data_IF_022989634161
#
_entry.id   IF_022989634161
#
_cell.length_a   1.000
_cell.length_b   1.000
_cell.length_c   1.000
_cell.angle_alpha   90.00
_cell.angle_beta   90.00
_cell.angle_gamma   90.00
#
_symmetry.space_group_name_H-M   'P 1'
#
loop_
_entity.id
_entity.type
_entity.pdbx_description
1 polymer ?
#
# COMPACT_ATOMS: atom_id res chain seq x y z
N UNK A 1 26.67 11.36 -25.91
CA UNK A 1 26.39 11.04 -24.65
C UNK A 1 26.17 11.46 -23.51
N UNK A 2 25.49 12.39 -23.16
CA UNK A 2 25.15 13.00 -21.84
C UNK A 2 25.30 12.20 -20.69
N UNK A 3 26.03 12.68 -19.56
CA UNK A 3 26.38 12.17 -18.93
C UNK A 3 25.07 12.39 -17.67
N UNK A 4 24.85 11.63 -16.88
CA UNK A 4 23.44 11.35 -15.67
C UNK A 4 23.79 12.61 -14.88
N UNK A 5 23.17 13.71 -14.73
CA UNK A 5 22.75 14.57 -13.13
C UNK A 5 23.29 13.64 -12.42
N UNK A 6 23.96 14.35 -11.03
CA UNK A 6 24.48 13.79 -10.04
C UNK A 6 23.47 13.29 -9.35
N UNK A 7 22.50 14.32 -9.26
CA UNK A 7 20.80 13.73 -8.66
C UNK A 7 20.47 12.26 -8.93
N UNK A 8 20.38 11.75 -10.80
CA UNK A 8 20.21 11.00 -11.09
C UNK A 8 21.22 9.60 -10.27
N UNK A 9 22.18 9.88 -10.47
CA UNK A 9 23.24 9.10 -10.04
C UNK A 9 23.47 8.47 -8.50
N UNK A 10 22.11 9.69 -7.87
CA UNK A 10 22.39 9.65 -6.18
C UNK A 10 20.77 8.43 -5.72
N UNK A 11 19.78 8.94 -6.41
CA UNK A 11 18.93 8.44 -6.65
C UNK A 11 19.16 6.62 -7.11
N UNK A 12 19.73 6.64 -8.27
CA UNK A 12 20.08 5.25 -8.63
C UNK A 12 20.94 4.43 -7.74
N UNK A 13 21.78 4.80 -7.11
CA UNK A 13 22.33 4.36 -5.61
C UNK A 13 21.78 4.20 -4.79
N UNK A 14 20.71 4.59 -4.08
CA UNK A 14 19.82 4.52 -3.09
C UNK A 14 18.68 4.08 -3.27
N UNK A 15 18.11 3.81 -4.82
CA UNK A 15 17.41 2.70 -5.13
C UNK A 15 17.92 0.97 -5.16
N UNK A 16 19.25 1.24 -5.75
CA UNK A 16 20.20 -0.08 -5.74
C UNK A 16 20.44 -0.41 -4.41
N UNK A 17 20.58 0.18 -3.10
CA UNK A 17 20.82 -0.05 -2.12
C UNK A 17 19.54 -0.82 -1.11
N UNK A 18 18.63 -0.43 -2.11
CA UNK A 18 17.13 -0.63 -1.24
C UNK A 18 16.84 -2.16 -1.79
N UNK A 19 17.47 -2.05 -2.91
CA UNK A 19 16.66 -3.45 -3.12
C UNK A 19 18.12 -4.78 -3.03
N UNK A 20 18.95 -4.21 -2.55
CA UNK A 20 19.83 -4.88 -2.00
C UNK A 20 19.82 -5.27 -0.60
N UNK A 21 19.04 -4.66 -0.21
CA UNK A 21 18.10 -4.69 1.30
C UNK A 21 17.69 -5.26 1.97
N UNK A 22 17.25 -6.30 2.84
CA UNK A 22 16.43 -6.70 3.00
C UNK A 22 14.95 -6.59 3.00
N UNK A 23 14.41 -5.65 2.47
CA UNK A 23 13.21 -4.94 2.09
C UNK A 23 12.89 -5.59 0.26
N UNK A 24 11.30 -6.31 0.40
CA UNK A 24 10.75 -6.29 -0.96
C UNK A 24 10.10 -5.20 -1.76
N UNK A 25 10.92 -4.90 -3.26
CA UNK A 25 11.45 -4.12 -3.86
C UNK A 25 10.60 -4.19 -5.09
N UNK A 26 9.54 -4.04 -5.73
CA UNK A 26 8.92 -4.48 -6.37
C UNK A 26 8.85 -2.91 -7.72
N UNK A 27 9.98 -2.75 -8.64
CA UNK A 27 9.89 -1.79 -9.66
C UNK A 27 8.87 -1.68 -10.65
N UNK A 28 8.11 -0.35 -10.77
CA UNK A 28 6.96 -0.29 -11.75
C UNK A 28 7.14 -0.21 -12.75
N UNK A 29 7.47 1.55 -13.17
CA UNK A 29 7.60 1.94 -14.56
C UNK A 29 9.61 2.60 -14.95
N UNK A 30 9.76 2.38 -13.39
CA UNK A 30 11.49 2.71 -13.49
C UNK A 30 12.17 3.01 -11.99
N UNK A 31 13.03 3.37 -12.26
CA UNK A 31 13.95 3.84 -10.39
C UNK A 31 13.44 4.63 -9.79
N UNK A 32 12.33 5.65 -10.35
CA UNK A 32 12.15 6.88 -9.77
C UNK A 32 10.41 6.01 -9.61
N UNK A 33 10.08 4.93 -9.61
CA UNK A 33 8.81 4.38 -9.63
C UNK A 33 8.71 3.26 -8.88
N UNK A 34 8.56 3.01 -7.78
CA UNK A 34 8.62 1.70 -7.38
C UNK A 34 7.69 1.40 -5.91
N UNK A 35 7.61 -0.23 -5.16
CA UNK A 35 6.63 -0.50 -4.65
C UNK A 35 7.35 -1.06 -3.39
N UNK A 36 7.70 -0.80 -2.07
CA UNK A 36 8.30 -1.50 -1.22
C UNK A 36 6.90 -2.51 -0.23
N UNK A 37 7.08 -3.70 -0.64
CA UNK A 37 6.46 -4.58 0.78
C UNK A 37 6.84 -3.84 2.48
N UNK A 38 5.82 -3.75 2.90
CA UNK A 38 6.23 -3.26 4.60
C UNK A 38 5.71 -3.78 5.25
N UNK A 39 6.32 -4.77 6.36
CA UNK A 39 5.84 -5.03 7.42
C UNK A 39 5.44 -4.61 9.21
N UNK A 40 4.43 -4.60 9.51
CA UNK A 40 4.06 -4.15 10.71
C UNK A 40 4.47 -4.02 12.04
N UNK A 41 5.37 -3.08 12.39
CA UNK A 41 6.92 -3.31 13.37
C UNK A 41 6.42 -4.01 14.87
N UNK A 42 6.96 -5.14 15.13
CA UNK A 42 6.38 -5.95 16.52
C UNK A 42 6.22 -4.96 17.37
N UNK A 43 5.53 -5.20 18.45
CA UNK A 43 4.93 -4.74 19.56
C UNK A 43 3.79 -3.53 19.55
N UNK A 44 3.50 -3.06 18.57
CA UNK A 44 2.57 -2.21 17.93
C UNK A 44 1.39 -2.48 17.13
N UNK A 45 0.22 -2.06 17.22
CA UNK A 45 -1.12 -2.81 16.76
C UNK A 45 -0.88 -3.02 15.48
N UNK A 46 -0.25 -2.64 14.58
CA UNK A 46 0.03 -3.09 13.41
C UNK A 46 1.15 -4.17 12.66
N UNK A 47 1.20 -5.10 14.28
CA UNK A 47 2.06 -6.39 13.84
C UNK A 47 1.28 -7.37 13.20
N UNK A 48 1.69 -7.96 12.01
CA UNK A 48 1.38 -8.93 11.49
C UNK A 48 1.11 -8.14 10.10
N UNK A 49 1.07 -6.97 10.00
CA UNK A 49 -0.08 -6.29 9.00
C UNK A 49 1.09 -6.14 7.89
N UNK A 50 0.76 -6.36 6.92
CA UNK A 50 1.51 -6.30 4.97
C UNK A 50 1.44 -4.91 4.36
N UNK A 51 1.84 -4.13 4.02
CA UNK A 51 1.81 -2.93 2.93
C UNK A 51 2.48 -3.14 1.82
N UNK A 52 1.81 -2.91 1.01
CA UNK A 52 2.63 -2.84 -0.65
C UNK A 52 2.51 -0.74 -0.30
N UNK A 53 3.87 -0.43 -0.21
CA UNK A 53 4.19 1.16 0.39
C UNK A 53 4.49 1.62 -1.19
N UNK A 54 3.87 2.67 -1.98
CA UNK A 54 4.15 3.14 -3.19
C UNK A 54 4.92 4.25 -2.88
N UNK A 55 6.19 4.59 -3.45
CA UNK A 55 7.48 5.73 -4.02
C UNK A 55 7.43 5.90 -5.52
N UNK A 56 7.17 7.70 -4.95
CA UNK A 56 7.10 8.48 -6.44
C UNK A 56 8.47 9.25 -6.48
N UNK A 57 9.66 9.20 -6.71
CA UNK A 57 10.59 10.09 -6.46
C UNK A 57 10.07 10.91 -7.81
N UNK A 58 10.58 12.19 -7.61
CA UNK A 58 10.54 13.42 -8.34
C UNK A 58 11.86 13.32 -9.38
N UNK A 59 11.80 13.95 -10.39
CA UNK A 59 12.73 14.64 -11.32
C UNK A 59 13.77 15.03 -10.82
N UNK A 60 13.38 15.89 -9.63
CA UNK A 60 14.24 16.49 -8.84
C UNK A 60 14.88 15.97 -7.45
N UNK A 61 14.68 14.93 -7.38
CA UNK A 61 15.26 14.37 -6.29
C UNK A 61 16.98 13.94 -6.24
N UNK A 62 17.45 14.27 -5.52
CA UNK A 62 17.05 15.05 -3.87
C UNK A 62 16.91 16.39 -3.89
N UNK A 63 16.04 17.13 -3.52
CA UNK A 63 16.30 18.40 -3.62
C UNK A 63 16.62 19.45 -2.02
N UNK A 64 16.17 18.81 -1.55
CA UNK A 64 16.64 19.09 0.51
C UNK A 64 17.15 17.87 1.40
N UNK A 65 18.22 18.25 1.59
CA UNK A 65 19.05 17.15 2.51
C UNK A 65 19.49 15.87 2.06
N UNK A 66 21.48 15.92 2.71
CA UNK A 66 22.00 14.47 1.78
C UNK A 66 22.14 13.67 2.47
N UNK A 67 20.83 13.13 3.60
CA UNK A 67 21.18 12.95 5.24
C UNK A 67 19.67 11.86 5.13
N UNK A 68 19.08 11.34 4.59
CA UNK A 68 18.07 10.62 4.72
C UNK A 68 18.31 9.67 3.90
N UNK A 69 18.94 8.50 4.01
CA UNK A 69 18.87 7.41 2.92
C UNK A 69 17.46 6.64 2.91
N UNK A 70 16.91 6.36 1.52
CA UNK A 70 15.96 5.67 1.44
C UNK A 70 15.05 4.77 2.44
N UNK A 71 16.46 3.69 2.51
CA UNK A 71 16.67 2.31 3.66
C UNK A 71 16.13 3.12 5.09
N UNK A 72 17.03 4.48 5.39
CA UNK A 72 16.26 4.73 6.63
C UNK A 72 14.59 5.00 6.90
N UNK A 73 14.20 5.46 6.01
CA UNK A 73 12.20 5.98 5.97
C UNK A 73 11.49 4.60 6.60
N UNK A 74 12.09 3.46 5.51
CA UNK A 74 11.48 1.87 5.76
C UNK A 74 11.87 1.29 7.17
N UNK A 75 12.91 1.27 7.32
CA UNK A 75 13.71 0.99 8.70
C UNK A 75 13.79 1.98 9.91
N UNK A 76 13.75 2.72 10.13
CA UNK A 76 13.32 4.13 11.37
C UNK A 76 12.64 4.44 11.15
N UNK A 77 11.70 5.65 10.29
CA UNK A 77 10.83 6.16 10.00
C UNK A 77 9.56 6.08 10.13
N UNK A 78 9.10 5.16 9.18
CA UNK A 78 7.85 4.52 9.00
C UNK A 78 7.59 3.93 10.28
N UNK A 79 8.46 2.63 11.25
CA UNK A 79 7.82 1.97 12.43
C UNK A 79 7.93 2.77 13.60
N UNK A 80 8.51 4.04 13.50
CA UNK A 80 8.51 5.19 14.97
C UNK A 80 7.20 6.43 14.01
N UNK A 81 6.62 6.76 13.11
CA UNK A 81 5.71 6.75 12.90
C UNK A 81 4.69 5.88 13.17
N UNK A 82 4.48 4.69 13.15
CA UNK A 82 3.46 3.49 13.17
C UNK A 82 3.19 3.63 14.93
N UNK A 83 4.82 3.35 15.32
CA UNK A 83 4.78 3.63 16.83
C UNK A 83 4.24 4.73 17.83
N UNK A 84 4.47 6.14 16.86
CA UNK A 84 4.02 7.23 17.90
C UNK A 84 3.31 8.14 16.41
N UNK A 85 2.13 7.54 16.67
CA UNK A 85 0.98 9.09 15.81
C UNK A 85 1.27 10.22 16.31
N UNK A 86 1.71 11.36 15.48
CA UNK A 86 1.57 12.90 15.65
C UNK A 86 0.29 13.25 15.59
N UNK A 87 -0.02 13.28 17.10
CA UNK A 87 -1.57 13.87 17.50
C UNK A 87 -1.46 15.09 17.44
N UNK A 88 -0.77 16.32 17.04
CA UNK A 88 -1.40 17.45 16.88
C UNK A 88 -1.40 17.88 15.17
N UNK A 89 -1.20 16.90 14.12
CA UNK A 89 -2.08 17.24 13.25
C UNK A 89 -2.35 16.11 11.96
N UNK A 90 -3.80 15.16 12.91
CA UNK A 90 -3.90 14.19 12.79
C UNK A 90 -4.77 13.89 11.04
N UNK A 91 -3.88 13.73 10.08
CA UNK A 91 -4.94 13.06 8.97
C UNK A 91 -6.25 12.62 8.84
N UNK A 92 -6.26 11.80 10.23
CA UNK A 92 -7.51 11.12 10.35
C UNK A 92 -8.11 11.58 11.45
N UNK A 93 -9.17 12.58 11.99
CA UNK A 93 -9.24 13.24 13.10
C UNK A 93 -9.86 11.35 13.86
N UNK A 94 -10.84 10.76 13.62
CA UNK A 94 -11.24 9.55 14.38
C UNK A 94 -10.21 8.83 14.63
N UNK A 95 -9.07 8.58 13.96
CA UNK A 95 -8.16 7.29 14.76
C UNK A 95 -7.62 8.48 15.62
N UNK A 96 -6.91 9.71 16.18
CA UNK A 96 -6.10 10.50 16.55
C UNK A 96 -7.27 10.41 17.74
N UNK A 97 -8.59 10.80 17.83
CA UNK A 97 -9.46 10.65 18.68
C UNK A 97 -9.73 9.16 19.82
N UNK A 98 -9.30 8.32 18.83
CA UNK A 98 -9.41 6.66 19.16
C UNK A 98 -8.04 6.61 19.79
N UNK A 99 -7.14 7.07 19.41
CA UNK A 99 -5.55 6.75 20.07
C UNK A 99 -5.67 8.04 21.56
N UNK A 100 -5.84 8.68 21.42
CA UNK A 100 -6.08 9.71 22.51
C UNK A 100 -6.98 9.01 23.75
N UNK A 101 -8.31 9.18 23.45
CA UNK A 101 -9.14 8.71 24.26
C UNK A 101 -9.55 7.36 24.53
N UNK A 102 -9.10 6.31 23.42
CA UNK A 102 -9.65 4.83 24.38
C UNK A 102 -8.88 4.53 23.06
N UNK A 103 -7.74 3.80 23.63
CA UNK A 103 -6.34 2.93 23.37
C UNK A 103 -6.60 2.34 22.85
N UNK A 104 -7.51 1.29 23.75
CA UNK A 104 -8.11 -0.60 23.33
C UNK A 104 -9.10 -0.56 22.11
N UNK A 105 -9.79 0.12 21.72
CA UNK A 105 -11.11 0.51 20.49
C UNK A 105 -10.12 0.47 19.43
N UNK A 106 -9.29 1.78 19.68
CA UNK A 106 -7.97 1.47 18.68
C UNK A 106 -6.63 0.69 18.10
N UNK A 107 -6.61 0.00 19.08
CA UNK A 107 -5.67 -1.24 18.80
C UNK A 107 -6.86 -2.48 17.91
N UNK A 108 -8.28 -2.57 18.69
CA UNK A 108 -8.85 -3.82 17.81
C UNK A 108 -9.50 -2.88 16.15
N UNK A 109 -9.67 -1.89 16.39
CA UNK A 109 -9.97 -1.36 14.70
C UNK A 109 -9.00 -1.18 13.95
N UNK A 110 -7.41 -1.22 14.11
CA UNK A 110 -6.27 -1.61 13.61
C UNK A 110 -6.38 -2.88 12.80
N UNK A 111 -6.54 -4.00 13.99
CA UNK A 111 -6.23 -5.66 13.69
C UNK A 111 -7.70 -5.77 12.99
N UNK A 112 -8.68 -5.66 12.87
CA UNK A 112 -9.75 -5.43 11.86
C UNK A 112 -9.45 -5.08 10.57
N UNK A 113 -9.07 -3.77 10.54
CA UNK A 113 -8.47 -3.12 9.18
C UNK A 113 -7.56 -4.25 8.82
N UNK A 114 -6.25 -4.70 9.64
CA UNK A 114 -5.06 -5.30 9.09
C UNK A 114 -5.78 -6.57 8.16
N UNK A 115 -6.51 -7.53 8.85
CA UNK A 115 -7.31 -8.45 8.30
C UNK A 115 -8.09 -8.24 6.92
N UNK A 116 -8.57 -7.29 7.35
CA UNK A 116 -9.14 -6.79 5.77
C UNK A 116 -8.50 -5.96 4.34
N UNK A 117 -7.54 -5.56 4.99
CA UNK A 117 -6.65 -4.91 3.83
C UNK A 117 -5.49 -5.34 3.81
N UNK A 118 -4.94 -5.51 4.97
CA UNK A 118 -2.93 -5.74 4.97
C UNK A 118 -2.93 -7.09 5.22
N UNK A 119 -3.42 -7.78 5.04
CA UNK A 119 -2.78 -9.64 4.53
C UNK A 119 -2.90 -9.81 3.51
N UNK A 120 -1.69 -10.88 2.91
CA UNK A 120 -0.96 -11.14 1.67
C UNK A 120 -2.15 -11.11 0.65
N UNK A 121 -3.39 -12.42 1.62
CA UNK A 121 -4.52 -12.38 0.57
C UNK A 121 -5.33 -11.17 0.24
N UNK A 122 -5.46 -10.28 0.74
CA UNK A 122 -6.35 -9.03 0.63
C UNK A 122 -5.33 -8.52 -0.57
N UNK A 123 -4.14 -8.41 -0.51
CA UNK A 123 -3.25 -7.80 -1.08
C UNK A 123 -3.31 -8.36 -2.69
N UNK A 124 -3.66 -9.97 -2.40
CA UNK A 124 -3.83 -10.53 -3.76
C UNK A 124 -4.99 -10.33 -4.13
N UNK A 125 -5.94 -10.11 -3.88
CA UNK A 125 -7.54 -9.77 -4.43
C UNK A 125 -7.79 -8.51 -4.57
N UNK A 126 -6.89 -7.35 -4.26
CA UNK A 126 -6.84 -5.90 -4.69
C UNK A 126 -6.30 -6.00 -6.34
N UNK A 127 -4.90 -7.09 -6.26
CA UNK A 127 -4.11 -6.78 -7.51
C UNK A 127 -5.35 -7.84 -8.72
N UNK A 128 -5.76 -8.86 -8.80
CA UNK A 128 -7.09 -9.27 -9.30
C UNK A 128 -8.09 -8.94 -9.59
N UNK A 129 -8.64 -7.83 -8.43
CA UNK A 129 -9.87 -7.24 -8.69
C UNK A 129 -9.77 -5.71 -9.78
N UNK A 130 -8.38 -5.14 -10.15
CA UNK A 130 -8.64 -4.08 -10.72
C UNK A 130 -8.34 -5.07 -12.56
N UNK A 131 -7.74 -6.60 -12.58
CA UNK A 131 -7.55 -6.59 -14.17
C UNK A 131 -8.68 -7.87 -14.17
N UNK A 132 -9.71 -7.71 -14.82
CA UNK A 132 -11.09 -7.86 -15.95
C UNK A 132 -12.21 -6.79 -15.60
N UNK A 133 -11.98 -6.23 -16.63
CA UNK A 133 -14.07 -5.14 -16.88
C UNK A 133 -13.83 -5.28 -18.10
N UNK A 134 -14.30 -6.59 -18.55
CA UNK A 134 -14.29 -7.20 -19.60
C UNK A 134 -14.24 -8.77 -20.14
N UNK A 135 -15.26 -9.13 -19.22
CA UNK A 135 -16.25 -10.59 -19.76
C UNK A 135 -17.78 -10.36 -19.26
N UNK A 136 -18.38 -10.35 -20.43
CA UNK A 136 -19.94 -10.30 -20.04
C UNK A 136 -20.25 -11.45 -19.62
N UNK A 137 -21.26 -11.16 -18.85
CA UNK A 137 -22.30 -12.18 -18.25
C UNK A 137 -22.87 -12.40 -19.43
N UNK A 138 -23.05 -13.99 -19.76
CA UNK A 138 -24.83 -14.34 -21.00
C UNK A 138 -24.95 -15.21 -19.90
N UNK A 139 -26.31 -15.17 -19.38
CA UNK A 139 -26.61 -16.51 -18.55
C UNK A 139 -27.15 -17.12 -19.70
N UNK A 140 -27.30 -18.40 -20.08
CA UNK A 140 -27.85 -19.37 -20.74
C UNK A 140 -29.25 -19.26 -20.39
N UNK A 141 -30.21 -18.26 -21.14
CA UNK A 141 -31.99 -18.84 -21.30
C UNK A 141 -32.12 -20.45 -21.82
N UNK A 142 -32.43 -20.80 -21.32
CA UNK A 142 -32.87 -22.63 -22.21
C UNK A 142 -34.76 -22.70 -22.49
N UNK A 143 -34.95 -22.66 -23.32
CA UNK A 143 -36.42 -22.97 -23.62
C UNK A 143 -37.29 -22.07 -24.22
N UNK A 144 -38.11 -22.10 -25.10
CA UNK A 144 -39.41 -22.00 -25.84
C UNK A 144 -39.81 -23.48 -25.68
N UNK A 145 -41.09 -23.33 -25.30
CA UNK A 145 -42.35 -24.21 -25.21
C UNK A 145 -43.65 -23.70 -24.65
N UNK A 146 -44.46 -23.16 -25.28
CA UNK A 146 -45.86 -23.40 -26.12
C UNK A 146 -46.99 -23.18 -25.03
N UNK A 147 -48.11 -22.70 -25.80
CA UNK A 147 -49.52 -22.93 -25.72
C UNK A 147 -50.13 -22.79 -24.40
N UNK A 148 -51.42 -22.00 -24.55
CA UNK A 148 -52.77 -21.51 -24.03
C UNK A 148 -52.89 -21.89 -22.54
N UNK A 149 -53.83 -21.04 -21.74
CA UNK A 149 -54.82 -21.26 -22.09
C UNK A 149 -55.88 -20.17 -21.24
N UNK A 150 -57.27 -20.24 -21.70
CA UNK A 150 -58.41 -19.28 -20.86
C UNK A 150 -58.90 -17.76 -20.12
N UNK A 151 -59.55 -17.00 -20.34
CA UNK A 151 -60.98 -16.59 -19.48
C UNK A 151 -60.36 -15.87 -18.02
N UNK A 152 -60.67 -14.98 -18.32
CA UNK A 152 -62.22 -14.18 -18.33
C UNK A 152 -62.03 -12.75 -17.69
#
# INVERSE_FOLDING_TARGET
>A
MSSPSPGKRRMDTDVVKLIESKHEVTILGGLNEFVVKFYGPQGTPYEGGVWKVRVDLPDKYPFKSPSIDLTNIFESFLPQLLAYPNPIDPLNGDAAAMYLHRPEEYKQKIKEYIQKYATEEALKEQEEGTGDSSSESSMSDFSEDEAQDMEL
#
